data_IF_925135334232
#
_entry.id   IF_925135334232
#
_cell.length_a   1.000
_cell.length_b   1.000
_cell.length_c   1.000
_cell.angle_alpha   90.00
_cell.angle_beta   90.00
_cell.angle_gamma   90.00
#
_symmetry.space_group_name_H-M   'P 1'
#
loop_
_entity.id
_entity.type
_entity.pdbx_description
1 polymer ?
#
# COMPACT_ATOMS: atom_id res chain seq x y z
N UNK A 1 -28.23 24.47 8.05
CA UNK A 1 -27.41 23.93 7.99
C UNK A 1 -27.75 22.43 8.03
N UNK A 2 -28.27 21.68 7.06
CA UNK A 2 -28.26 20.67 7.08
C UNK A 2 -26.83 20.34 5.49
N UNK A 3 -27.15 21.01 4.50
CA UNK A 3 -26.06 20.84 3.62
C UNK A 3 -24.21 20.80 3.72
N UNK A 4 -24.12 21.74 4.90
CA UNK A 4 -22.88 21.20 5.79
C UNK A 4 -22.45 20.03 5.87
N UNK A 5 -22.94 19.00 6.68
CA UNK A 5 -23.33 17.54 7.20
C UNK A 5 -23.45 16.75 6.21
N UNK A 6 -23.87 16.82 4.85
CA UNK A 6 -23.98 16.03 3.95
C UNK A 6 -22.63 16.33 3.36
N UNK A 7 -22.18 17.40 2.83
CA UNK A 7 -21.25 17.67 2.09
C UNK A 7 -19.70 16.71 2.99
N UNK A 8 -19.62 17.32 4.36
CA UNK A 8 -18.74 16.59 4.82
C UNK A 8 -18.76 15.09 4.95
N UNK A 9 -20.03 14.63 5.35
CA UNK A 9 -19.83 12.72 5.31
C UNK A 9 -19.61 12.77 3.95
N UNK A 10 -19.62 12.98 2.76
CA UNK A 10 -19.49 13.03 1.50
C UNK A 10 -18.35 13.13 1.43
N UNK A 11 -17.16 13.99 1.82
CA UNK A 11 -16.14 14.46 2.11
C UNK A 11 -14.90 13.39 2.66
N UNK A 12 -15.52 13.00 4.25
CA UNK A 12 -14.77 11.97 4.52
C UNK A 12 -14.79 10.47 4.16
N UNK A 13 -15.83 9.98 3.38
CA UNK A 13 -16.23 8.79 3.04
C UNK A 13 -15.11 8.53 1.85
N UNK A 14 -14.48 9.90 0.56
CA UNK A 14 -14.25 9.82 -0.81
C UNK A 14 -12.50 9.62 -0.02
N UNK A 15 -12.48 10.37 0.83
CA UNK A 15 -10.67 10.63 1.60
C UNK A 15 -10.54 9.40 2.12
N UNK A 16 -11.49 8.59 3.24
CA UNK A 16 -10.88 7.65 3.67
C UNK A 16 -11.11 6.27 2.60
N UNK A 17 -12.15 6.52 1.57
CA UNK A 17 -12.01 5.41 0.71
C UNK A 17 -10.37 5.33 -0.44
N UNK A 18 -10.19 6.52 -0.37
CA UNK A 18 -8.67 6.64 -1.49
C UNK A 18 -7.36 6.40 -0.31
N UNK A 19 -7.73 6.78 0.74
CA UNK A 19 -6.21 6.33 1.62
C UNK A 19 -6.17 5.14 1.80
N UNK A 20 -7.19 4.28 2.08
CA UNK A 20 -7.24 3.14 2.45
C UNK A 20 -7.60 2.13 1.26
N UNK A 21 -7.70 2.42 0.09
CA UNK A 21 -7.28 1.39 -1.32
C UNK A 21 -5.75 1.90 -1.44
N UNK A 22 -5.31 2.89 -1.01
CA UNK A 22 -3.84 2.97 -1.17
C UNK A 22 -2.77 2.48 -0.51
N UNK A 23 -3.22 2.56 1.12
CA UNK A 23 -2.28 2.01 2.16
C UNK A 23 -2.49 0.41 2.11
N UNK A 24 -3.87 -0.45 1.46
CA UNK A 24 -4.30 -1.47 0.99
C UNK A 24 -3.25 -2.31 0.23
N UNK A 25 -3.19 -0.98 -0.92
CA UNK A 25 -1.80 -1.27 -2.42
C UNK A 25 -0.87 -1.65 -1.35
N UNK A 26 -0.39 -0.52 -0.94
CA UNK A 26 1.21 -0.74 -0.83
C UNK A 26 1.47 -1.58 0.49
N UNK A 27 0.53 -1.71 1.46
CA UNK A 27 1.05 -3.13 2.41
C UNK A 27 0.64 -4.30 1.49
N UNK A 28 -0.11 -4.33 0.57
CA UNK A 28 -0.36 -5.69 -0.04
C UNK A 28 1.34 -6.05 -0.75
N UNK A 29 1.20 -4.89 -1.65
CA UNK A 29 2.72 -5.18 -2.14
C UNK A 29 4.03 -5.49 -1.31
N UNK A 30 4.31 -4.45 -0.26
CA UNK A 30 5.03 -4.94 0.68
C UNK A 30 5.02 -6.61 1.31
N UNK A 31 3.97 -7.03 1.77
CA UNK A 31 3.41 -7.95 2.39
C UNK A 31 3.66 -9.38 1.18
N UNK A 32 3.43 -9.39 -0.08
CA UNK A 32 3.81 -10.44 -1.26
C UNK A 32 5.38 -10.64 -1.31
N UNK A 33 6.35 -9.02 -1.28
CA UNK A 33 7.11 -8.94 -1.41
C UNK A 33 8.43 -9.78 -0.11
N UNK A 34 7.90 -9.53 0.91
CA UNK A 34 8.66 -10.27 2.26
C UNK A 34 8.21 -11.67 1.98
N UNK A 35 7.07 -12.19 1.35
CA UNK A 35 7.18 -13.67 1.02
C UNK A 35 7.80 -14.10 0.32
N UNK A 36 7.94 -13.50 -1.24
CA UNK A 36 8.87 -13.71 -2.24
C UNK A 36 10.20 -13.98 -1.32
N UNK A 37 10.56 -13.03 -0.71
CA UNK A 37 11.77 -12.83 -0.07
C UNK A 37 12.51 -13.94 0.76
N UNK A 38 11.46 -14.36 1.72
CA UNK A 38 11.33 -15.48 2.48
C UNK A 38 11.62 -16.80 1.98
N UNK A 39 10.99 -16.56 1.13
CA UNK A 39 10.62 -17.89 -0.42
C UNK A 39 12.62 -18.07 -0.85
N UNK A 40 13.05 -17.25 -0.78
CA UNK A 40 14.50 -17.28 -1.04
C UNK A 40 14.65 -16.65 -2.57
N UNK A 41 13.45 -15.88 -3.02
CA UNK A 41 13.63 -15.11 -4.68
C UNK A 41 14.39 -13.92 -4.09
N UNK A 42 15.22 -14.12 -5.35
CA UNK A 42 16.27 -12.96 -5.41
C UNK A 42 15.42 -11.27 -5.61
N UNK A 43 16.40 -10.19 -4.75
CA UNK A 43 15.84 -9.18 -4.18
C UNK A 43 15.48 -8.28 -5.64
N UNK A 44 16.20 -8.47 -7.10
CA UNK A 44 16.03 -8.24 -8.01
C UNK A 44 14.91 -8.61 -8.84
N UNK A 45 14.66 -9.88 -8.59
CA UNK A 45 12.84 -10.11 -9.29
C UNK A 45 12.09 -9.94 -8.32
N UNK A 46 12.24 -9.61 -6.98
CA UNK A 46 11.21 -8.99 -6.58
C UNK A 46 10.81 -7.86 -6.63
N UNK A 47 12.02 -6.74 -6.97
CA UNK A 47 11.54 -5.36 -7.50
C UNK A 47 11.01 -5.37 -8.99
N UNK A 48 11.37 -6.10 -9.56
CA UNK A 48 10.48 -6.00 -10.83
C UNK A 48 9.37 -6.82 -11.21
N UNK A 49 8.90 -7.72 -10.20
CA UNK A 49 7.60 -8.26 -10.12
C UNK A 49 6.18 -7.10 -9.20
N UNK A 50 6.64 -6.68 -7.94
CA UNK A 50 6.24 -5.78 -7.01
C UNK A 50 6.74 -4.18 -7.50
N UNK A 51 7.04 -4.15 -8.31
CA UNK A 51 7.13 -2.52 -9.05
C UNK A 51 7.85 -2.03 -7.66
N UNK A 52 8.13 -2.66 -6.71
CA UNK A 52 8.94 -1.92 -4.96
C UNK A 52 10.50 -0.85 -5.68
N UNK A 53 11.02 -0.69 -5.31
CA UNK A 53 12.22 -0.07 -4.93
C UNK A 53 13.40 -0.61 -4.21
N UNK A 54 14.65 -0.90 -4.48
CA UNK A 54 15.07 -0.94 -3.17
C UNK A 54 14.88 -0.71 -2.47
N UNK A 55 14.77 0.73 -1.58
CA UNK A 55 14.63 1.09 -0.47
C UNK A 55 13.62 0.67 0.43
N UNK A 56 12.38 0.09 -0.49
CA UNK A 56 11.01 -0.02 -0.31
C UNK A 56 11.40 -1.84 0.38
N UNK A 57 12.36 -2.19 0.17
CA UNK A 57 12.18 -3.68 0.35
C UNK A 57 13.46 -3.60 1.43
N UNK A 58 14.14 -2.70 1.64
CA UNK A 58 15.17 -2.48 3.24
C UNK A 58 14.69 -2.61 3.69
N UNK A 59 13.50 -1.80 4.24
CA UNK A 59 12.22 -1.95 5.05
C UNK A 59 11.32 -2.86 5.47
N UNK A 60 11.54 -3.80 4.77
CA UNK A 60 10.87 -5.51 5.19
C UNK A 60 12.07 -6.21 5.78
N UNK A 61 13.33 -5.83 6.05
CA UNK A 61 14.32 -7.36 6.41
C UNK A 61 14.84 -6.30 7.42
N UNK A 62 13.58 -6.53 9.23
CA UNK A 62 14.15 -6.55 10.38
C UNK A 62 14.54 -7.63 10.46
#
# INVERSE_FOLDING_TARGET
EEKGLIKGKLEGREEGKLEGREEGKLEGKLEVAQQMLASGMDRHTVMKLTGLSDDDLRNLRH
#
